data_IF_989722106592
#
_entry.id   IF_989722106592
#
_cell.length_a   1.000
_cell.length_b   1.000
_cell.length_c   1.000
_cell.angle_alpha   90.00
_cell.angle_beta   90.00
_cell.angle_gamma   90.00
#
_symmetry.space_group_name_H-M   'P 1'
#
loop_
_entity.id
_entity.type
_entity.pdbx_description
1 polymer ?
#
# COMPACT_ATOMS: atom_id res chain seq x y z
N UNK A 1 -24.23 1.88 -3.19
CA UNK A 1 -24.17 1.78 -1.88
C UNK A 1 -22.43 1.74 -2.12
N UNK A 2 -21.62 2.90 -2.61
CA UNK A 2 -20.05 2.71 -2.53
C UNK A 2 -19.65 2.45 -1.48
N UNK A 3 -18.93 1.38 -1.11
CA UNK A 3 -18.42 1.47 0.14
C UNK A 3 -17.21 2.31 0.14
N UNK A 4 -16.84 3.01 1.03
CA UNK A 4 -15.38 3.89 1.32
C UNK A 4 -14.48 2.85 1.68
N UNK A 5 -13.02 2.85 1.27
CA UNK A 5 -12.07 2.23 1.50
C UNK A 5 -12.12 2.21 2.59
N UNK A 6 -12.00 0.67 3.37
CA UNK A 6 -12.23 0.28 4.67
C UNK A 6 -10.80 0.97 5.35
N UNK A 7 -10.47 1.16 6.81
CA UNK A 7 -10.09 1.65 7.48
C UNK A 7 -9.07 0.24 8.02
N UNK A 8 -8.01 0.72 8.49
CA UNK A 8 -6.90 -0.31 9.39
C UNK A 8 -7.64 -1.08 10.73
N UNK A 9 -7.28 -2.17 10.66
CA UNK A 9 -8.07 -2.65 12.20
C UNK A 9 -7.04 -3.55 13.00
N UNK A 10 -7.44 -3.74 14.16
CA UNK A 10 -6.49 -4.44 14.84
C UNK A 10 -6.47 -5.85 14.72
N UNK A 11 -7.02 -6.30 13.87
CA UNK A 11 -6.62 -7.47 13.40
C UNK A 11 -5.76 -7.48 12.40
N UNK A 12 -4.98 -6.77 11.82
CA UNK A 12 -3.63 -5.84 11.03
C UNK A 12 -2.71 -6.21 11.53
N UNK A 13 -2.75 -6.12 13.11
CA UNK A 13 -1.17 -5.60 13.76
C UNK A 13 -0.27 -6.68 13.58
N UNK A 14 0.79 -6.33 13.43
CA UNK A 14 1.93 -7.21 12.89
C UNK A 14 2.69 -7.29 14.16
N UNK A 15 2.45 -6.49 15.90
CA UNK A 15 3.34 -6.17 17.01
C UNK A 15 4.27 -5.82 17.42
N UNK A 16 4.67 -5.24 15.69
CA UNK A 16 6.17 -3.93 16.33
C UNK A 16 5.25 -2.65 15.98
N UNK A 17 5.63 -1.85 17.06
CA UNK A 17 4.40 -0.62 17.20
C UNK A 17 4.53 0.21 16.10
N UNK A 18 6.36 0.45 15.16
CA UNK A 18 6.41 1.18 14.07
C UNK A 18 5.53 0.83 13.19
N UNK A 19 6.04 -0.64 12.57
CA UNK A 19 5.82 -0.91 11.20
C UNK A 19 3.71 -0.64 11.40
N UNK A 20 2.91 -1.09 12.85
CA UNK A 20 2.06 -0.95 12.66
C UNK A 20 1.51 0.64 12.93
N UNK A 21 2.15 1.54 13.16
CA UNK A 21 2.14 3.11 12.38
C UNK A 21 2.05 2.97 11.31
N UNK A 22 3.15 2.65 10.67
CA UNK A 22 3.29 2.48 9.15
C UNK A 22 2.39 2.14 8.12
N UNK A 23 1.74 1.14 8.63
CA UNK A 23 0.53 0.24 8.07
C UNK A 23 -0.65 1.12 8.39
N UNK A 24 -1.07 1.96 9.33
CA UNK A 24 -2.10 2.85 9.56
C UNK A 24 -1.65 3.87 8.45
N UNK A 25 -1.01 4.73 7.84
CA UNK A 25 -0.77 6.03 7.26
C UNK A 25 -0.82 5.40 6.21
N UNK A 26 -0.21 4.11 5.55
CA UNK A 26 -0.65 3.43 4.09
C UNK A 26 -2.02 3.90 3.67
N UNK A 27 -3.00 2.68 4.62
CA UNK A 27 -4.45 3.11 4.99
C UNK A 27 -4.95 4.48 4.40
N UNK A 28 -4.20 5.30 5.72
CA UNK A 28 -5.11 6.64 5.59
C UNK A 28 -4.88 7.55 4.18
N UNK A 29 -3.69 7.12 3.72
CA UNK A 29 -3.46 7.69 2.24
C UNK A 29 -4.22 6.98 1.33
N UNK A 30 -4.65 5.48 1.12
CA UNK A 30 -5.82 5.32 0.49
C UNK A 30 -7.39 5.65 1.00
N UNK A 31 -7.20 5.89 1.65
CA UNK A 31 -8.67 6.76 2.33
C UNK A 31 -8.96 8.08 2.11
N UNK A 32 -7.80 8.95 2.04
CA UNK A 32 -7.59 9.92 1.45
C UNK A 32 -7.82 10.02 -0.39
N UNK A 33 -7.25 9.21 -0.89
CA UNK A 33 -7.95 9.45 -2.08
C UNK A 33 -9.13 8.91 -2.67
N UNK A 34 -9.33 8.12 -1.64
CA UNK A 34 -11.02 7.82 -2.49
C UNK A 34 -12.11 9.15 -1.86
N UNK A 35 -11.30 9.39 -0.64
CA UNK A 35 -12.56 10.93 -0.59
C UNK A 35 -12.39 11.64 -1.27
N UNK A 36 -10.76 11.94 -2.01
CA UNK A 36 -10.68 12.79 -3.11
C UNK A 36 -11.44 12.91 -4.69
N UNK A 37 -11.36 11.54 -4.32
CA UNK A 37 -12.01 10.87 -5.56
C UNK A 37 -13.70 10.96 -5.67
N UNK A 38 -14.22 10.96 -4.70
CA UNK A 38 -15.65 10.99 -3.99
C UNK A 38 -15.51 12.37 -4.20
N UNK A 39 -15.03 13.22 -3.81
CA UNK A 39 -15.17 14.65 -4.26
C UNK A 39 -15.15 15.10 -5.66
N UNK A 40 -15.10 14.46 -6.23
CA UNK A 40 -14.53 14.28 -7.94
C UNK A 40 -13.16 14.90 -8.46
N UNK A 41 -12.40 15.07 -7.28
CA UNK A 41 -11.21 14.80 -8.04
C UNK A 41 -10.15 13.36 -8.35
N UNK A 42 -10.45 12.81 -9.87
CA UNK A 42 -10.26 12.24 -10.17
C UNK A 42 -8.23 12.03 -10.31
N UNK A 43 -8.07 12.46 -11.31
CA UNK A 43 -6.99 12.18 -12.18
C UNK A 43 -5.84 13.16 -11.25
N UNK A 44 -6.25 14.63 -10.91
CA UNK A 44 -4.52 14.94 -9.63
C UNK A 44 -4.77 14.28 -8.40
N UNK A 45 -5.99 13.82 -8.00
CA UNK A 45 -5.58 12.79 -6.84
C UNK A 45 -5.10 11.79 -6.48
N UNK A 46 -5.02 10.96 -7.86
CA UNK A 46 -4.89 9.60 -7.98
C UNK A 46 -2.89 9.90 -8.41
N UNK A 47 -2.27 11.04 -9.23
CA UNK A 47 -1.19 11.24 -9.19
C UNK A 47 -0.46 11.68 -7.68
N UNK A 48 -1.22 12.47 -7.08
CA UNK A 48 -0.80 13.10 -5.83
C UNK A 48 -0.84 11.77 -4.81
N UNK A 49 -1.44 10.97 -5.21
CA UNK A 49 -1.94 9.67 -3.59
C UNK A 49 -0.69 8.75 -4.73
N UNK A 50 -0.24 8.62 -5.60
CA UNK A 50 0.57 7.71 -6.28
C UNK A 50 2.16 8.12 -6.12
N UNK A 51 1.73 9.71 -5.83
CA UNK A 51 3.62 9.52 -5.53
C UNK A 51 3.85 9.93 -4.03
N UNK A 52 3.11 10.34 -3.20
CA UNK A 52 2.83 10.43 -2.11
C UNK A 52 2.99 8.96 -1.26
N UNK A 53 2.17 8.02 -1.91
CA UNK A 53 2.00 6.01 -1.27
C UNK A 53 3.25 5.43 -1.54
N UNK A 54 3.73 5.78 -2.92
CA UNK A 54 5.40 5.28 -3.52
C UNK A 54 6.16 5.71 -2.57
N UNK A 55 6.52 6.67 -2.33
CA UNK A 55 7.63 7.50 -1.69
C UNK A 55 7.21 6.48 0.05
N UNK A 56 6.01 7.21 0.64
CA UNK A 56 6.18 6.10 1.59
C UNK A 56 6.83 4.70 1.79
N UNK A 57 5.80 4.39 1.03
CA UNK A 57 5.84 2.59 0.70
C UNK A 57 6.97 2.15 0.75
N UNK A 58 8.23 2.93 0.04
CA UNK A 58 9.16 2.99 0.02
C UNK A 58 10.36 2.72 0.75
N UNK A 59 10.02 3.44 2.17
CA UNK A 59 10.22 3.75 3.49
C UNK A 59 9.97 2.30 4.13
N UNK A 60 8.78 2.22 4.14
CA UNK A 60 8.25 1.38 5.11
C UNK A 60 8.70 0.22 4.48
N UNK A 61 9.10 -0.11 3.17
CA UNK A 61 9.78 -1.46 2.37
C UNK A 61 11.16 -1.79 2.99
N UNK A 62 11.78 -0.22 3.07
CA UNK A 62 13.04 -0.79 3.95
C UNK A 62 12.86 -1.07 5.24
N UNK A 63 12.39 -0.37 5.96
CA UNK A 63 12.70 -0.64 7.22
C UNK A 63 11.86 -1.96 7.98
N UNK A 64 11.26 -2.96 6.83
CA UNK A 64 10.82 -4.40 6.76
C UNK A 64 11.84 -5.07 6.85
N UNK A 65 12.39 -4.67 5.40
CA UNK A 65 13.29 -5.73 4.93
C UNK A 65 14.65 -5.60 6.09
N UNK A 66 15.12 -4.52 6.57
CA UNK A 66 16.30 -4.61 7.70
C UNK A 66 15.90 -5.40 8.85
N UNK A 67 14.56 -5.17 9.16
CA UNK A 67 13.93 -5.79 9.83
C UNK A 67 14.18 -7.60 10.10
N UNK A 68 13.42 -7.77 8.38
CA UNK A 68 13.74 -9.20 8.32
C UNK A 68 15.67 -9.64 7.69
N UNK A 69 16.15 -8.87 7.66
CA UNK A 69 17.54 -9.07 7.09
C UNK A 69 18.29 -9.30 8.60
N UNK A 70 17.99 -8.56 9.50
CA UNK A 70 18.84 -9.09 10.99
C UNK A 70 17.91 -9.71 11.78
N UNK A 71 16.69 -10.72 11.34
CA UNK A 71 16.46 -11.56 11.66
C UNK A 71 16.90 -13.29 11.00
N UNK A 72 17.72 -12.86 9.80
CA UNK A 72 18.39 -13.89 9.08
C UNK A 72 17.41 -14.80 8.43
N UNK A 73 16.24 -13.82 7.72
CA UNK A 73 14.70 -14.87 7.44
C UNK A 73 14.95 -15.23 5.94
N UNK A 74 14.83 -16.89 6.14
CA UNK A 74 14.96 -16.84 4.74
C UNK A 74 13.77 -16.74 3.56
N UNK A 75 12.83 -15.94 4.23
CA UNK A 75 11.68 -15.51 3.09
C UNK A 75 12.28 -14.42 2.60
N UNK A 76 13.39 -13.61 3.04
CA UNK A 76 13.64 -12.06 2.93
C UNK A 76 13.37 -11.72 1.31
N UNK A 77 14.42 -12.61 0.20
CA UNK A 77 14.76 -12.41 -1.27
C UNK A 77 13.00 -12.26 -1.80
N UNK A 78 12.45 -12.83 -1.53
CA UNK A 78 10.51 -13.16 -2.05
C UNK A 78 10.32 -12.33 -1.66
N UNK A 79 10.09 -11.27 -0.53
CA UNK A 79 9.46 -10.37 0.27
C UNK A 79 9.91 -9.25 -0.82
N UNK A 80 11.23 -9.01 -0.74
CA UNK A 80 11.95 -7.80 -1.85
C UNK A 80 11.25 -7.94 -3.24
N UNK A 81 11.12 -8.76 -3.50
CA UNK A 81 10.77 -9.14 -4.93
C UNK A 81 8.96 -8.48 -4.82
N UNK A 82 8.28 -8.91 -4.04
CA UNK A 82 6.89 -8.64 -3.91
C UNK A 82 6.91 -6.73 -3.72
N UNK A 83 7.75 -6.24 -3.08
CA UNK A 83 7.46 -4.18 -2.65
C UNK A 83 8.09 -4.50 -4.09
N UNK A 84 9.57 -4.62 -4.64
CA UNK A 84 9.98 -4.08 -6.13
C UNK A 84 8.48 -4.45 -7.19
N UNK A 85 8.05 -5.34 -7.16
CA UNK A 85 6.71 -5.54 -8.23
C UNK A 85 5.72 -4.56 -7.89
N UNK A 86 5.31 -3.94 -6.76
CA UNK A 86 4.44 -3.22 -6.23
C UNK A 86 4.84 -1.90 -6.77
N UNK A 87 6.01 -1.35 -6.14
CA UNK A 87 6.62 -0.24 -6.65
C UNK A 87 6.82 0.24 -8.38
N UNK A 88 6.76 -0.76 -9.24
CA UNK A 88 7.42 -0.64 -10.59
C UNK A 88 5.70 -0.72 -10.94
N UNK A 89 4.66 -1.23 -10.14
CA UNK A 89 3.64 -1.45 -11.10
C UNK A 89 2.46 -0.11 -10.35
N UNK A 90 2.46 -0.07 -9.73
CA UNK A 90 2.18 1.52 -8.92
C UNK A 90 2.30 2.58 -9.42
N UNK A 91 3.88 2.93 -10.21
CA UNK A 91 4.54 3.43 -10.63
C UNK A 91 4.20 3.87 -11.78
N UNK A 92 3.53 2.37 -12.74
CA UNK A 92 3.40 2.67 -13.98
C UNK A 92 2.19 2.96 -14.31
N UNK A 93 1.29 3.30 -13.09
CA UNK A 93 -0.32 3.88 -13.27
C UNK A 93 0.02 5.31 -13.67
N UNK A 94 0.98 6.20 -13.41
CA UNK A 94 1.15 7.15 -13.64
C UNK A 94 0.90 7.97 -15.25
N UNK A 95 1.44 6.74 -16.33
CA UNK A 95 0.87 6.83 -17.37
C UNK A 95 -0.48 6.67 -18.16
N UNK A 96 -1.21 5.82 -16.60
CA UNK A 96 -2.63 5.33 -17.53
C UNK A 96 -3.27 6.45 -17.05
N UNK A 97 -3.25 7.28 -16.00
CA UNK A 97 -4.34 8.37 -15.43
C UNK A 97 -3.65 9.72 -16.67
N UNK A 98 -3.75 9.88 -17.69
CA UNK A 98 -3.18 10.53 -18.61
C UNK A 98 -4.65 11.63 -18.69
N UNK A 99 -6.16 10.97 -19.06
CA UNK A 99 -7.17 11.49 -19.46
C UNK A 99 -7.88 11.37 -17.80
N UNK A 100 -8.74 12.69 -17.50
CA UNK A 100 -9.78 12.52 -16.32
C UNK A 100 -11.08 11.61 -16.58
N UNK A 101 -10.52 10.38 -15.70
CA UNK A 101 -11.31 9.82 -15.93
C UNK A 101 -11.14 8.69 -14.80
N UNK A 102 -12.45 8.84 -14.26
CA UNK A 102 -13.26 7.96 -13.20
C UNK A 102 -12.66 6.84 -12.90
N UNK A 103 -13.13 5.89 -14.36
CA UNK A 103 -12.52 4.62 -14.13
C UNK A 103 -11.41 4.16 -14.14
N UNK A 104 -10.73 4.80 -14.73
CA UNK A 104 -9.43 4.59 -14.69
C UNK A 104 -8.45 5.18 -12.89
N UNK A 105 -8.85 6.31 -12.48
CA UNK A 105 -9.21 6.19 -11.28
C UNK A 105 -8.89 5.21 -10.07
N UNK A 106 -10.60 5.15 -10.25
CA UNK A 106 -10.66 3.57 -9.16
C UNK A 106 -10.17 2.59 -9.87
N UNK A 107 -9.39 2.37 -10.28
CA UNK A 107 -8.71 0.60 -10.72
C UNK A 107 -7.51 1.11 -9.85
N UNK A 108 -6.87 2.26 -10.17
CA UNK A 108 -5.69 2.62 -9.06
C UNK A 108 -6.16 2.36 -7.87
N UNK A 109 -7.21 2.97 -7.64
CA UNK A 109 -7.58 2.96 -5.49
C UNK A 109 -7.65 1.43 -5.22
N UNK A 110 -9.16 0.28 -6.55
CA UNK A 110 -8.76 -1.10 -6.07
C UNK A 110 -7.07 -1.68 -6.49
N UNK A 111 -6.58 -1.40 -6.81
CA UNK A 111 -5.14 -2.04 -6.93
C UNK A 111 -4.56 -1.79 -5.78
N UNK A 112 -4.43 -0.53 -5.40
CA UNK A 112 -3.27 -0.04 -3.99
C UNK A 112 -4.08 -0.72 -2.72
N UNK A 113 -5.17 -0.67 -2.65
CA UNK A 113 -5.89 -1.38 -1.66
C UNK A 113 -6.13 -2.58 -1.35
N UNK A 114 -6.28 -3.59 -2.54
CA UNK A 114 -6.56 -4.75 -2.60
C UNK A 114 -4.53 -5.28 -2.67
N UNK A 115 -3.68 -4.62 -3.24
CA UNK A 115 -2.52 -5.00 -2.57
C UNK A 115 -2.00 -5.38 -0.78
N UNK A 116 -2.30 -3.92 -0.84
CA UNK A 116 -2.01 -3.52 0.66
C UNK A 116 -2.35 -4.55 1.87
N UNK A 117 -4.15 -4.62 1.43
CA UNK A 117 -4.65 -5.72 2.25
C UNK A 117 -4.00 -7.09 2.41
N UNK A 118 -4.14 -7.48 1.24
CA UNK A 118 -3.47 -8.89 0.51
C UNK A 118 -2.03 -9.05 1.38
N UNK A 119 -1.10 -8.09 1.37
CA UNK A 119 0.43 -7.78 1.56
C UNK A 119 0.38 -8.01 2.98
N UNK A 120 -0.86 -7.19 3.50
CA UNK A 120 -0.04 -7.22 5.30
C UNK A 120 -0.98 -8.50 6.01
N UNK A 121 -1.84 -9.11 5.33
CA UNK A 121 -2.44 -10.42 5.60
C UNK A 121 -1.57 -11.94 5.25
N UNK A 122 -0.94 -11.46 4.60
CA UNK A 122 -0.30 -13.04 4.21
C UNK A 122 1.24 -13.03 4.17
N UNK A 123 1.72 -11.69 3.99
CA UNK A 123 3.29 -11.60 3.65
C UNK A 123 3.89 -10.84 4.53
N UNK A 124 3.41 -9.85 5.40
CA UNK A 124 4.43 -8.87 6.68
C UNK A 124 4.05 -10.42 7.37
N UNK A 125 2.78 -10.73 7.41
CA UNK A 125 2.28 -11.57 8.84
C UNK A 125 3.34 -12.56 8.67
N UNK A 126 3.51 -13.71 7.68
CA UNK A 126 4.14 -14.40 7.82
C UNK A 126 5.81 -14.16 8.18
N UNK A 127 6.35 -12.90 8.12
CA UNK A 127 7.24 -12.67 9.32
C UNK A 127 6.88 -12.78 10.47
N UNK A 128 6.24 -11.45 10.37
CA UNK A 128 6.03 -10.49 12.19
C UNK A 128 4.82 -11.65 13.06
N UNK A 129 4.71 -12.65 12.70
CA UNK A 129 3.55 -13.73 13.81
C UNK A 129 3.77 -14.93 13.04
N UNK A 130 5.23 -15.01 13.13
CA UNK A 130 6.01 -16.76 12.89
C UNK A 130 5.49 -17.31 14.12
N UNK A 131 4.76 -18.84 14.53
CA UNK A 131 5.00 -20.04 15.00
C UNK A 131 6.10 -20.14 15.43
#
# INVERSE_FOLDING_TARGET
MEKDAPDWTPGLAMGDPDIDEQHRMLFQMIRELDARMAGGEHRQAVLDALQGMLAYAATHFEDEEVLMEDAGWEGLARHEGLHAEFLWRAGGYESRVREDSATASREVLDYLLRWLVEHIHVEDRSFFQRA
#
